data_IF_915736863135
#
_entry.id   IF_915736863135
#
_cell.length_a   1.000
_cell.length_b   1.000
_cell.length_c   1.000
_cell.angle_alpha   90.00
_cell.angle_beta   90.00
_cell.angle_gamma   90.00
#
_symmetry.space_group_name_H-M   'P 1'
#
loop_
_entity.id
_entity.type
_entity.pdbx_description
1 polymer ?
#
# COMPACT_ATOMS: atom_id res chain seq x y z
N UNK A 1 23.11 -3.15 -8.55
CA UNK A 1 21.86 -2.45 -8.95
C UNK A 1 20.21 -3.55 -9.24
N UNK A 2 20.45 -4.49 -8.84
CA UNK A 2 19.21 -5.17 -9.00
C UNK A 2 18.59 -4.99 -7.37
N UNK A 3 19.17 -5.68 -6.63
CA UNK A 3 18.61 -4.68 -4.82
C UNK A 3 17.55 -3.40 -4.72
N UNK A 4 18.06 -2.88 -5.63
CA UNK A 4 17.81 -1.18 -5.38
C UNK A 4 16.23 -0.94 -6.10
N UNK A 5 16.44 -1.52 -6.93
CA UNK A 5 14.76 -2.17 -8.26
C UNK A 5 14.01 -2.73 -7.32
N UNK A 6 14.33 -3.98 -6.56
CA UNK A 6 13.55 -4.93 -6.43
C UNK A 6 12.83 -3.84 -4.94
N UNK A 7 13.66 -3.63 -4.06
CA UNK A 7 13.06 -2.57 -3.52
C UNK A 7 11.81 -1.47 -3.29
N UNK A 8 12.04 -0.90 -4.37
CA UNK A 8 11.53 0.30 -4.85
C UNK A 8 9.98 -0.68 -6.13
N UNK A 9 10.14 -1.56 -6.31
CA UNK A 9 8.45 -2.49 -7.03
C UNK A 9 8.40 -2.33 -5.48
N UNK A 10 9.09 -3.23 -4.47
CA UNK A 10 7.83 -3.47 -3.51
C UNK A 10 7.29 -2.02 -2.85
N UNK A 11 7.85 -1.38 -3.02
CA UNK A 11 7.57 -0.07 -2.02
C UNK A 11 6.15 0.50 -3.14
N UNK A 12 6.16 0.33 -4.50
CA UNK A 12 5.36 0.62 -5.54
C UNK A 12 4.16 -0.13 -5.05
N UNK A 13 4.47 -1.13 -5.56
CA UNK A 13 3.31 -2.25 -5.25
C UNK A 13 2.81 -2.43 -3.88
N UNK A 14 3.44 -1.68 -3.03
CA UNK A 14 2.38 -1.02 -1.51
C UNK A 14 1.62 0.07 -1.96
N UNK A 15 2.33 1.17 -2.27
CA UNK A 15 1.77 2.41 -2.62
C UNK A 15 0.14 2.15 -3.22
N UNK A 16 -0.31 1.31 -3.76
CA UNK A 16 -1.25 1.22 -5.13
C UNK A 16 -1.31 2.08 -6.19
N UNK A 17 -0.08 2.92 -6.35
CA UNK A 17 -0.08 3.69 -7.60
C UNK A 17 1.18 2.64 -9.06
N UNK A 18 0.72 1.54 -8.79
CA UNK A 18 1.77 0.70 -9.51
C UNK A 18 0.81 0.61 -10.76
N UNK A 19 -0.29 0.72 -11.62
CA UNK A 19 -0.78 1.16 -12.24
C UNK A 19 -1.11 2.34 -13.14
N UNK A 20 -0.26 3.89 -12.50
CA UNK A 20 -0.06 4.80 -12.98
C UNK A 20 0.81 5.36 -13.16
N UNK A 21 1.91 4.84 -12.57
CA UNK A 21 3.64 5.48 -12.96
C UNK A 21 4.71 4.19 -13.01
N UNK A 22 4.88 3.82 -14.24
CA UNK A 22 6.42 3.17 -14.12
C UNK A 22 7.37 3.76 -13.35
N UNK A 23 7.94 2.62 -12.65
CA UNK A 23 9.34 3.29 -11.85
C UNK A 23 10.32 4.27 -12.86
N UNK A 24 10.12 3.94 -13.90
CA UNK A 24 11.46 4.88 -14.99
C UNK A 24 10.76 6.22 -14.60
N UNK A 25 9.60 6.62 -14.96
CA UNK A 25 9.09 8.14 -14.38
C UNK A 25 8.96 8.62 -12.95
N UNK A 26 9.16 7.86 -11.95
CA UNK A 26 9.37 7.83 -10.80
C UNK A 26 10.39 7.89 -10.35
N UNK A 27 12.32 7.71 -11.18
CA UNK A 27 13.32 7.85 -11.40
C UNK A 27 13.85 8.88 -12.02
N UNK A 28 12.97 9.28 -12.66
CA UNK A 28 12.88 10.30 -13.43
C UNK A 28 12.30 11.83 -12.69
N UNK A 29 11.85 11.56 -11.99
CA UNK A 29 10.79 12.59 -11.37
C UNK A 29 12.17 12.95 -10.37
N UNK A 30 13.12 11.95 -9.85
CA UNK A 30 13.66 11.69 -8.49
C UNK A 30 15.01 12.81 -9.26
N UNK A 31 15.50 12.33 -10.34
CA UNK A 31 16.37 12.93 -10.83
C UNK A 31 16.54 14.52 -11.54
N UNK A 32 15.28 14.95 -12.06
CA UNK A 32 14.73 15.96 -12.10
C UNK A 32 14.37 17.04 -10.48
N UNK A 33 14.00 16.36 -9.84
CA UNK A 33 13.86 16.77 -8.40
C UNK A 33 15.49 17.46 -7.73
N UNK A 34 16.51 16.59 -8.12
CA UNK A 34 17.62 16.96 -7.70
C UNK A 34 18.47 17.67 -8.75
N UNK A 35 17.98 17.81 -9.70
CA UNK A 35 19.12 18.96 -10.90
C UNK A 35 18.37 20.27 -10.31
N UNK A 36 16.96 19.99 -10.57
CA UNK A 36 16.06 21.28 -10.45
C UNK A 36 16.92 22.14 -8.95
N UNK A 37 16.82 21.15 -7.65
CA UNK A 37 17.42 21.79 -6.43
C UNK A 37 19.25 21.87 -6.35
N UNK A 38 19.45 21.37 -7.36
CA UNK A 38 21.16 21.77 -7.47
C UNK A 38 21.56 23.09 -8.36
N UNK A 39 20.29 23.60 -9.08
CA UNK A 39 20.11 24.56 -9.94
C UNK A 39 20.06 26.10 -9.08
N UNK A 40 18.84 25.44 -8.20
CA UNK A 40 18.29 26.82 -7.34
C UNK A 40 19.39 27.03 -6.63
N UNK A 41 19.97 26.04 -5.73
CA UNK A 41 21.33 26.24 -4.92
C UNK A 41 22.56 26.96 -6.08
N UNK A 42 23.01 26.58 -6.95
CA UNK A 42 23.84 26.99 -7.58
C UNK A 42 23.80 28.74 -7.63
N UNK A 43 22.17 28.82 -8.16
CA UNK A 43 21.63 30.18 -8.19
C UNK A 43 21.52 31.46 -6.89
N UNK A 44 21.41 30.85 -5.83
CA UNK A 44 21.12 31.33 -4.54
C UNK A 44 22.46 31.37 -3.70
N UNK A 45 23.36 30.45 -4.46
CA UNK A 45 24.82 30.08 -3.38
C UNK A 45 25.76 31.69 -4.12
N UNK A 46 25.75 31.95 -5.20
CA UNK A 46 26.94 32.50 -6.30
C UNK A 46 27.90 32.12 -5.91
N UNK A 47 29.02 31.10 -6.18
CA UNK A 47 29.85 30.71 -6.43
C UNK A 47 31.02 31.33 -5.96
N UNK A 48 31.34 32.65 -6.77
CA UNK A 48 32.05 33.55 -6.98
C UNK A 48 32.34 34.59 -5.78
N UNK A 49 31.62 34.83 -4.82
CA UNK A 49 31.08 35.48 -4.07
C UNK A 49 31.48 34.96 -2.48
N UNK A 50 31.01 33.59 -2.40
CA UNK A 50 31.24 32.75 -1.51
C UNK A 50 32.47 31.73 -1.17
N UNK A 51 33.11 31.82 -2.01
CA UNK A 51 34.62 31.00 -1.94
C UNK A 51 34.48 29.36 -1.91
N UNK A 52 35.49 28.92 -1.12
CA UNK A 52 35.52 27.40 -1.25
C UNK A 52 34.22 26.75 -0.31
N UNK A 53 33.65 27.94 0.98
CA UNK A 53 32.27 27.31 1.85
C UNK A 53 31.34 27.18 0.96
N UNK A 54 30.99 27.91 -0.52
CA UNK A 54 29.97 27.21 -1.38
C UNK A 54 30.19 25.88 -1.87
N UNK A 55 31.12 24.97 -2.38
CA UNK A 55 31.40 24.08 -2.80
C UNK A 55 30.82 22.86 -1.39
N UNK A 56 31.34 23.23 -0.10
CA UNK A 56 31.38 22.67 1.06
C UNK A 56 29.66 22.32 1.16
N UNK A 57 29.10 23.29 1.19
CA UNK A 57 27.43 23.19 1.26
C UNK A 57 26.41 22.52 0.22
N UNK A 58 27.38 22.52 -0.96
CA UNK A 58 26.45 21.92 -2.20
C UNK A 58 27.04 20.38 -1.94
N UNK A 59 28.20 20.00 -1.11
CA UNK A 59 28.18 18.70 -0.77
C UNK A 59 27.43 17.92 0.09
N UNK A 60 27.29 18.74 0.78
CA UNK A 60 26.24 18.57 1.99
C UNK A 60 24.90 18.46 1.88
N UNK A 61 24.22 19.20 0.98
CA UNK A 61 22.69 19.59 0.64
C UNK A 61 22.77 18.52 -0.54
N UNK A 62 23.03 18.16 -1.30
CA UNK A 62 23.11 17.02 -2.46
C UNK A 62 22.49 15.52 -1.93
N UNK A 63 23.10 15.22 -0.97
CA UNK A 63 22.38 13.85 -0.77
C UNK A 63 21.05 14.27 0.00
N UNK A 64 20.84 15.56 0.51
CA UNK A 64 19.48 15.81 1.41
C UNK A 64 18.57 15.59 -0.06
N UNK A 65 18.85 16.32 -1.23
CA UNK A 65 17.95 16.60 -2.12
C UNK A 65 17.12 15.12 -2.68
N UNK A 66 18.20 14.10 -2.30
CA UNK A 66 17.98 12.79 -3.00
C UNK A 66 17.15 11.76 -2.36
N UNK A 67 16.96 12.33 -0.82
CA UNK A 67 16.63 11.88 0.35
C UNK A 67 15.07 12.38 0.51
N UNK A 68 14.68 13.40 0.17
CA UNK A 68 13.16 13.70 0.58
C UNK A 68 12.35 12.67 -0.54
N UNK A 69 12.61 12.51 -1.65
CA UNK A 69 11.07 12.01 -2.88
C UNK A 69 10.97 10.36 -1.72
N UNK A 70 12.09 9.99 -1.05
CA UNK A 70 12.02 8.33 -0.39
C UNK A 70 11.01 8.87 0.85
N UNK A 71 10.69 9.85 1.71
CA UNK A 71 10.34 10.16 2.90
C UNK A 71 9.16 10.82 2.47
N UNK A 72 9.06 11.01 1.34
CA UNK A 72 7.51 11.45 0.57
C UNK A 72 6.73 10.07 0.46
N UNK A 73 7.39 9.40 -0.03
CA UNK A 73 6.99 8.18 -0.73
C UNK A 73 6.87 7.25 0.63
N UNK A 74 7.60 7.07 1.68
CA UNK A 74 7.36 6.26 2.89
C UNK A 74 6.05 7.20 3.86
N UNK A 75 5.93 8.27 3.40
CA UNK A 75 4.36 8.91 4.19
C UNK A 75 3.50 8.60 3.53
N UNK A 76 3.44 8.50 2.06
CA UNK A 76 2.41 8.10 1.41
C UNK A 76 1.96 6.59 1.79
N UNK A 77 2.95 5.90 1.77
CA UNK A 77 2.63 4.26 2.44
C UNK A 77 2.28 3.89 3.58
N UNK A 78 2.81 4.92 4.67
CA UNK A 78 1.95 4.99 5.96
C UNK A 78 0.45 5.44 6.27
N UNK A 79 0.23 6.51 5.18
CA UNK A 79 -1.13 7.11 5.25
C UNK A 79 -2.20 6.34 4.80
N UNK A 80 -1.71 5.45 3.55
CA UNK A 80 -2.48 4.30 3.13
C UNK A 80 -2.74 3.22 3.94
N UNK A 81 -1.56 2.64 4.63
CA UNK A 81 -1.74 1.62 5.82
C UNK A 81 -2.78 2.31 6.71
N UNK A 82 -2.62 3.03 7.09
CA UNK A 82 -3.63 3.85 8.23
C UNK A 82 -5.13 3.85 7.61
N UNK A 83 -4.97 3.89 6.63
CA UNK A 83 -6.42 4.42 6.29
C UNK A 83 -7.41 2.54 6.37
N UNK A 84 -6.44 1.72 5.49
CA UNK A 84 -6.91 0.58 5.17
C UNK A 84 -7.11 0.07 6.84
N UNK A 85 -5.80 0.51 7.68
CA UNK A 85 -6.19 -0.40 9.07
C UNK A 85 -7.70 0.43 9.41
N UNK A 86 -7.85 1.27 9.65
CA UNK A 86 -9.02 2.14 10.17
C UNK A 86 -9.96 1.47 9.36
N UNK A 87 -10.44 1.55 7.99
CA UNK A 87 -11.64 1.17 7.86
C UNK A 87 -11.77 -0.45 7.67
N UNK A 88 -10.64 -1.30 7.91
CA UNK A 88 -10.55 -2.89 7.73
C UNK A 88 -11.51 -3.48 9.38
N UNK A 89 -12.09 -2.93 10.42
CA UNK A 89 -13.36 -3.47 11.13
C UNK A 89 -14.69 -2.89 10.66
N UNK A 90 -15.26 -1.99 9.93
CA UNK A 90 -16.25 -1.57 8.69
C UNK A 90 -16.40 -2.84 7.40
N UNK A 91 -15.20 -3.05 6.96
CA UNK A 91 -15.00 -3.58 5.65
C UNK A 91 -15.38 -5.01 6.26
N UNK A 92 -14.82 -5.94 7.06
CA UNK A 92 -15.33 -7.23 7.99
C UNK A 92 -16.73 -7.23 8.39
N UNK A 93 -17.11 -6.13 9.17
CA UNK A 93 -18.49 -6.21 9.23
C UNK A 93 -19.80 -6.45 8.35
N UNK A 94 -19.79 -5.66 6.99
CA UNK A 94 -20.27 -5.52 5.40
C UNK A 94 -19.92 -7.08 5.03
N UNK A 95 -18.89 -7.83 5.20
CA UNK A 95 -18.70 -8.90 5.12
C UNK A 95 -19.35 -9.85 5.70
N UNK A 96 -19.39 -9.50 6.72
CA UNK A 96 -19.65 -10.77 7.95
C UNK A 96 -21.55 -10.97 7.30
N UNK A 97 -21.99 -9.65 7.59
CA UNK A 97 -23.64 -9.57 7.02
C UNK A 97 -23.71 -10.10 5.23
N UNK A 98 -22.81 -9.63 4.85
CA UNK A 98 -22.97 -10.50 2.98
C UNK A 98 -23.20 -12.38 2.87
N UNK A 99 -22.05 -12.80 3.92
CA UNK A 99 -21.67 -14.30 4.08
C UNK A 99 -22.99 -14.90 4.89
N UNK A 100 -23.17 -14.23 6.07
CA UNK A 100 -24.68 -14.22 6.73
C UNK A 100 -25.63 -14.54 5.42
N UNK A 101 -25.56 -13.80 5.10
CA UNK A 101 -27.12 -13.81 3.99
C UNK A 101 -26.90 -14.59 3.06
N UNK A 102 -26.06 -15.64 2.84
CA UNK A 102 -25.74 -17.02 2.32
C UNK A 102 -24.99 -16.64 0.90
N UNK A 103 -24.00 -15.60 1.24
CA UNK A 103 -23.25 -15.50 -0.16
C UNK A 103 -21.67 -16.50 0.10
N UNK A 104 -20.96 -16.78 -0.85
CA UNK A 104 -19.79 -17.12 -0.60
C UNK A 104 -18.80 -15.92 -0.49
N UNK A 105 -17.42 -16.45 0.34
CA UNK A 105 -16.66 -15.51 -0.17
C UNK A 105 -16.49 -14.21 -0.89
N UNK A 106 -16.24 -14.68 -1.99
CA UNK A 106 -16.03 -14.63 -3.41
C UNK A 106 -17.31 -13.08 -3.80
N UNK A 107 -18.48 -13.76 -3.78
CA UNK A 107 -19.48 -13.20 -3.98
C UNK A 107 -20.08 -11.57 -2.55
N UNK A 108 -19.41 -12.32 -1.52
CA UNK A 108 -19.22 -11.69 -0.42
C UNK A 108 -18.49 -10.41 -0.44
N UNK A 109 -17.13 -10.40 -0.96
CA UNK A 109 -15.79 -9.09 -1.16
C UNK A 109 -16.45 -8.78 -2.39
N UNK A 110 -17.51 -9.13 -3.59
CA UNK A 110 -17.92 -8.80 -4.70
C UNK A 110 -19.31 -7.73 -4.20
N UNK A 111 -19.93 -7.66 -3.26
CA UNK A 111 -21.13 -7.37 -2.47
C UNK A 111 -20.18 -5.94 -2.12
N UNK A 112 -19.21 -6.00 -1.41
CA UNK A 112 -19.16 -5.09 -0.43
C UNK A 112 -18.58 -4.05 -1.38
N UNK A 113 -17.94 -4.57 -2.42
CA UNK A 113 -17.00 -3.84 -3.35
C UNK A 113 -18.16 -2.86 -4.14
N UNK A 114 -19.30 -3.72 -4.47
CA UNK A 114 -20.36 -3.22 -5.21
C UNK A 114 -20.64 -2.18 -4.15
N UNK A 115 -20.92 -2.32 -2.76
CA UNK A 115 -21.99 -1.23 -1.92
C UNK A 115 -21.17 0.48 -1.76
N UNK A 116 -19.75 -0.31 -1.14
CA UNK A 116 -18.58 0.51 -0.99
C UNK A 116 -18.04 2.06 -1.62
N UNK A 117 -17.66 2.65 -1.39
CA UNK A 117 -16.55 3.58 -1.68
C UNK A 117 -15.58 3.18 -2.29
N UNK A 118 -14.70 4.09 -3.28
CA UNK A 118 -13.52 3.43 -3.80
C UNK A 118 -12.41 3.74 -2.83
N UNK A 119 -12.12 3.39 -1.83
CA UNK A 119 -11.36 3.25 -0.82
C UNK A 119 -10.33 2.33 -0.83
N UNK A 120 -9.01 2.35 0.10
CA UNK A 120 -7.65 1.86 -0.09
C UNK A 120 -8.18 0.25 -0.63
N UNK A 121 -8.75 -0.51 0.98
CA UNK A 121 -9.13 -1.68 0.67
C UNK A 121 -10.04 -2.38 -0.16
N UNK A 122 -10.95 -0.97 -0.73
CA UNK A 122 -11.58 -1.21 -1.31
C UNK A 122 -10.93 -1.69 -3.22
N UNK A 123 -10.09 -0.93 -3.19
CA UNK A 123 -8.86 -1.06 -4.29
C UNK A 123 -8.26 -3.08 -4.38
N UNK A 124 -8.13 -2.97 -3.10
CA UNK A 124 -7.02 -4.70 -2.74
C UNK A 124 -8.40 -5.76 -2.76
N UNK A 125 -9.48 -5.05 -2.90
CA UNK A 125 -10.82 -6.20 -2.93
C UNK A 125 -11.15 -6.79 -4.71
N UNK A 126 -11.32 -5.49 -5.29
CA UNK A 126 -10.69 -5.41 -6.53
C UNK A 126 -9.85 -5.73 -7.28
N UNK A 127 -8.91 -5.96 -7.11
CA UNK A 127 -7.38 -6.63 -7.60
C UNK A 127 -8.10 -7.88 -6.82
N UNK A 128 -7.82 -8.83 -5.75
CA UNK A 128 -8.48 -9.74 -5.48
C UNK A 128 -9.44 -10.80 -6.35
N UNK A 129 -10.62 -9.83 -6.58
CA UNK A 129 -11.81 -9.87 -6.94
C UNK A 129 -11.10 -10.21 -9.08
N UNK A 130 -10.00 -9.74 -9.13
CA UNK A 130 -9.56 -9.74 -11.14
C UNK A 130 -8.46 -10.92 -10.94
N UNK A 131 -7.94 -11.62 -9.72
CA UNK A 131 -7.59 -12.88 -9.80
C UNK A 131 -7.80 -13.42 -9.41
N UNK A 132 -9.05 -13.99 -9.55
CA UNK A 132 -9.88 -14.67 -9.09
C UNK A 132 -10.18 -15.09 -10.03
N UNK A 133 -10.62 -14.08 -11.12
CA UNK A 133 -11.34 -13.98 -12.67
C UNK A 133 -10.31 -14.73 -13.45
N UNK A 134 -8.79 -14.54 -13.21
CA UNK A 134 -7.96 -14.62 -14.38
C UNK A 134 -7.58 -16.36 -13.58
N UNK A 135 -8.30 -16.65 -13.06
CA UNK A 135 -7.72 -18.39 -12.32
C UNK A 135 -7.28 -18.48 -11.50
N UNK A 136 -6.61 -17.89 -10.65
CA UNK A 136 -5.64 -17.81 -9.25
C UNK A 136 -7.06 -18.53 -8.52
N UNK A 137 -5.67 -19.39 -8.01
CA UNK A 137 -6.63 -19.82 -6.21
C UNK A 137 -7.21 -19.08 -5.24
N UNK A 138 -8.43 -18.88 -4.68
CA UNK A 138 -9.07 -18.12 -3.63
C UNK A 138 -7.45 -17.69 -2.85
N UNK A 139 -7.10 -19.10 -2.13
CA UNK A 139 -5.49 -18.87 -1.55
C UNK A 139 -4.39 -17.72 -1.55
N UNK A 140 -4.17 -18.43 -2.90
CA UNK A 140 -3.22 -17.22 -3.72
C UNK A 140 -3.74 -15.87 -3.76
N UNK A 141 -4.65 -15.89 -3.98
CA UNK A 141 -4.99 -14.54 -4.15
C UNK A 141 -5.48 -13.63 -3.36
N UNK A 142 -5.50 -14.64 -1.93
CA UNK A 142 -5.70 -13.72 -0.78
C UNK A 142 -4.29 -13.73 -0.30
N UNK A 143 -3.59 -14.52 -0.27
CA UNK A 143 -2.09 -14.42 0.31
C UNK A 143 -1.41 -12.95 -0.36
N UNK A 144 -1.21 -13.01 -1.73
CA UNK A 144 -1.07 -11.88 -2.44
C UNK A 144 -1.50 -10.63 -2.37
N UNK A 145 -3.04 -10.61 -1.71
CA UNK A 145 -3.65 -9.38 -1.14
C UNK A 145 -3.11 -8.95 0.13
N UNK A 146 -2.88 -10.01 1.09
CA UNK A 146 -2.08 -10.07 2.18
C UNK A 146 -0.99 -9.40 2.24
N UNK A 147 -0.01 -9.29 1.16
CA UNK A 147 1.64 -9.30 1.12
C UNK A 147 1.36 -8.10 0.23
N UNK A 148 0.62 -7.80 -0.56
CA UNK A 148 0.78 -6.25 -0.77
C UNK A 148 0.64 -5.07 0.19
N UNK A 149 -0.76 -5.40 0.75
CA UNK A 149 -0.89 -4.40 1.75
C UNK A 149 -0.18 -4.10 3.35
N UNK A 150 0.72 -5.20 3.43
CA UNK A 150 1.84 -5.05 4.70
C UNK A 150 1.15 -4.37 5.91
N UNK A 151 -0.20 -4.81 6.36
CA UNK A 151 -1.08 -4.02 7.63
C UNK A 151 -1.11 -5.79 8.54
N UNK A 152 -0.93 -5.67 9.35
CA UNK A 152 -0.47 -6.45 10.47
C UNK A 152 -1.92 -7.08 10.89
N UNK A 153 -2.92 -6.13 11.14
CA UNK A 153 -4.11 -6.56 11.35
C UNK A 153 -5.02 -6.81 10.12
N UNK A 154 -4.62 -6.79 8.89
CA UNK A 154 -4.91 -7.16 7.34
C UNK A 154 -4.55 -8.63 7.54
N UNK A 155 -3.02 -8.52 7.49
CA UNK A 155 -2.51 -9.97 7.59
C UNK A 155 -3.13 -11.21 8.52
N UNK A 156 -3.57 -10.78 9.51
CA UNK A 156 -4.09 -11.41 10.58
C UNK A 156 -5.62 -12.01 9.78
N UNK A 157 -6.73 -10.85 9.55
CA UNK A 157 -7.76 -11.11 9.39
C UNK A 157 -7.51 -12.16 8.06
N UNK A 158 -6.49 -11.74 6.73
CA UNK A 158 -6.57 -12.56 5.60
C UNK A 158 -6.69 -14.11 6.05
N UNK A 159 -5.37 -14.47 7.05
CA UNK A 159 -4.97 -15.26 7.22
C UNK A 159 -5.86 -16.03 8.15
N UNK A 160 -7.08 -15.81 8.89
CA UNK A 160 -8.48 -16.42 9.67
C UNK A 160 -8.92 -16.74 8.26
N UNK A 161 -9.07 -15.94 6.87
CA UNK A 161 -10.37 -16.64 6.63
C UNK A 161 -9.58 -17.31 5.35
N UNK A 162 -8.42 -17.75 5.02
CA UNK A 162 -7.34 -18.89 4.57
C UNK A 162 -7.89 -20.06 5.48
N UNK A 163 -7.76 -20.04 6.85
CA UNK A 163 -7.85 -21.04 7.80
C UNK A 163 -9.10 -21.43 7.81
N UNK A 164 -10.07 -20.46 7.59
CA UNK A 164 -11.28 -20.87 7.49
C UNK A 164 -12.30 -21.98 6.44
N UNK A 165 -11.66 -21.28 5.42
CA UNK A 165 -12.14 -22.03 4.04
C UNK A 165 -10.86 -23.07 3.81
N UNK A 166 -10.11 -23.84 4.54
CA UNK A 166 -9.43 -25.48 4.68
C UNK A 166 -9.79 -25.85 5.41
N UNK A 167 -10.42 -25.38 6.36
CA UNK A 167 -11.42 -26.04 7.51
C UNK A 167 -12.98 -26.96 6.80
N UNK A 168 -13.72 -25.86 5.58
CA UNK A 168 -14.87 -25.57 5.27
C UNK A 168 -15.56 -25.31 6.90
N UNK A 169 -15.11 -24.42 7.50
CA UNK A 169 -15.76 -24.02 8.47
C UNK A 169 -16.53 -22.40 8.14
N UNK A 170 -17.83 -22.20 9.11
CA UNK A 170 -18.51 -21.19 8.41
C UNK A 170 -17.72 -19.93 8.84
N UNK A 171 -17.49 -19.28 7.94
CA UNK A 171 -16.45 -18.17 7.61
C UNK A 171 -17.20 -17.04 8.82
N UNK A 172 -18.70 -16.84 8.72
CA UNK A 172 -19.54 -15.75 9.42
C UNK A 172 -18.91 -15.68 10.65
N UNK A 173 -18.78 -16.67 11.86
CA UNK A 173 -18.25 -16.55 13.13
C UNK A 173 -17.31 -15.97 13.16
N UNK A 174 -16.04 -16.40 12.75
CA UNK A 174 -14.68 -16.27 12.88
C UNK A 174 -14.95 -14.32 12.61
N UNK A 175 -15.38 -14.00 11.18
CA UNK A 175 -15.17 -12.64 11.06
C UNK A 175 -15.77 -11.94 12.16
N UNK A 176 -16.95 -12.48 12.73
CA UNK A 176 -17.51 -11.33 14.14
C UNK A 176 -16.50 -11.23 15.00
N UNK A 177 -15.90 -12.25 15.27
CA UNK A 177 -15.15 -12.34 16.36
C UNK A 177 -13.77 -11.57 16.17
N UNK A 178 -13.25 -11.44 14.90
CA UNK A 178 -12.04 -10.99 14.42
C UNK A 178 -12.75 -9.17 14.56
N UNK A 179 -14.12 -8.99 13.80
CA UNK A 179 -14.24 -7.26 13.61
C UNK A 179 -14.29 -6.79 15.67
N UNK A 180 -15.11 -7.19 15.99
CA UNK A 180 -15.10 -7.11 17.81
C UNK A 180 -13.87 -7.03 18.71
N UNK A 181 -12.80 -7.43 18.67
CA UNK A 181 -11.89 -7.49 18.71
C UNK A 181 -10.60 -6.38 18.30
N UNK A 182 -10.76 -6.47 16.91
CA UNK A 182 -9.97 -5.12 16.52
C UNK A 182 -10.55 -3.79 17.30
N UNK A 183 -12.29 -3.58 17.57
CA UNK A 183 -12.72 -2.63 17.69
C UNK A 183 -12.18 -2.05 19.48
N UNK A 184 -11.73 -3.21 20.06
CA UNK A 184 -11.10 -3.55 21.62
C UNK A 184 -10.02 -2.66 21.57
N UNK A 185 -8.99 -2.68 20.30
CA UNK A 185 -7.83 -2.41 20.53
C UNK A 185 -7.43 -0.80 19.89
N UNK A 186 -8.80 -0.50 20.00
CA UNK A 186 -8.64 1.40 19.25
C UNK A 186 -8.94 1.96 20.93
#
# INVERSE_FOLDING_TARGET
RSHVHEEWLALLNASGKSAEFEVSEYIGLMALSTVVFAIIMMLLLNPTTMGAWAWLVLIFLLPIGFRLPRIYLAHLIRKRQKNIEFELPYVIDLLSLAIESGLDLTGGIAKVVEKSRNTDIIVEFKMFLADIKVGKSMEEALADMAERVKVLSFFSFVSSLIQAQRLGADIGPTLRAQAEQMRYQR
#
